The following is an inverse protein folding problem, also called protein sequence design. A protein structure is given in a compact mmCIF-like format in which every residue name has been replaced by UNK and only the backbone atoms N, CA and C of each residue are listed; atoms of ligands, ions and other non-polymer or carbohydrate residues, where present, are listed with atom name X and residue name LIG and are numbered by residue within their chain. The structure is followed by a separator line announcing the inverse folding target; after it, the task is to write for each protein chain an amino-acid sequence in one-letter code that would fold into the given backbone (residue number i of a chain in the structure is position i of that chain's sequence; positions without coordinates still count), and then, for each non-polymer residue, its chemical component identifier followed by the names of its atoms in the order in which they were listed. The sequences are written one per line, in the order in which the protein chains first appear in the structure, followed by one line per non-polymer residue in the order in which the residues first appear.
data_IF_301829788074
#
_entry.id   IF_301829788074
#
_cell.length_a   1.000
_cell.length_b   1.000
_cell.length_c   1.000
_cell.angle_alpha   90.00
_cell.angle_beta   90.00
_cell.angle_gamma   90.00
#
_symmetry.space_group_name_H-M   'P 1'
#
loop_
_entity.id
_entity.type
_entity.pdbx_description
1 polymer ?
#
# COMPACT_ATOMS: atom_id res chain seq x y z
N UNK A 1 -74.52 -2.08 -6.19
CA UNK A 1 -73.82 -1.24 -7.67
C UNK A 1 -72.47 -1.81 -8.07
N UNK A 2 -71.82 -1.63 -9.16
CA UNK A 2 -70.66 -2.75 -9.73
C UNK A 2 -68.93 -1.95 -9.14
N UNK A 3 -68.61 -2.49 -9.10
CA UNK A 3 -66.76 -2.43 -9.95
C UNK A 3 -65.65 -2.25 -8.58
N UNK A 4 -64.62 -2.97 -8.12
CA UNK A 4 -63.89 -3.92 -9.27
C UNK A 4 -62.60 -3.06 -8.99
N UNK A 5 -61.45 -3.53 -8.78
CA UNK A 5 -59.83 -3.51 -9.15
C UNK A 5 -59.21 -1.88 -8.11
N UNK A 6 -58.19 -2.48 -7.66
CA UNK A 6 -56.83 -3.30 -8.03
C UNK A 6 -55.63 -3.70 -7.38
N UNK A 7 -54.85 -4.60 -7.31
CA UNK A 7 -53.40 -5.05 -6.42
C UNK A 7 -52.63 -4.44 -7.50
N UNK A 8 -51.66 -3.92 -6.43
CA UNK A 8 -50.25 -3.89 -6.76
C UNK A 8 -49.43 -3.04 -5.66
N UNK A 9 -48.63 -4.78 -5.40
CA UNK A 9 -47.19 -4.53 -4.96
C UNK A 9 -46.49 -3.24 -4.53
N UNK A 10 -46.09 -3.90 -3.02
CA UNK A 10 -45.11 -3.35 -2.23
C UNK A 10 -43.92 -3.54 -2.73
N UNK A 11 -42.87 -2.73 -3.18
CA UNK A 11 -41.41 -2.94 -3.50
C UNK A 11 -40.53 -3.02 -2.67
N UNK A 12 -39.76 -4.53 -2.25
CA UNK A 12 -38.51 -4.31 -1.10
C UNK A 12 -37.43 -3.54 -1.96
N UNK A 13 -37.06 -2.23 -1.38
CA UNK A 13 -36.18 -1.66 -1.74
C UNK A 13 -34.71 -2.80 -1.35
N UNK A 14 -34.27 -3.68 -2.03
CA UNK A 14 -32.84 -4.08 -1.90
C UNK A 14 -31.78 -3.27 -0.98
N UNK A 15 -31.18 -3.88 -0.46
CA UNK A 15 -29.69 -3.31 0.15
C UNK A 15 -29.19 -4.22 -0.52
N UNK A 16 -28.38 -3.07 -1.05
CA UNK A 16 -27.05 -3.84 -1.68
C UNK A 16 -25.87 -3.61 -0.56
N UNK A 17 -25.86 -4.53 -0.29
CA UNK A 17 -24.42 -4.25 0.50
C UNK A 17 -23.17 -4.42 0.16
N UNK A 18 -22.70 -3.67 -1.17
CA UNK A 18 -21.30 -3.23 -1.85
C UNK A 18 -20.52 -3.84 -0.70
N UNK A 19 -20.05 -4.57 -0.54
CA UNK A 19 -18.27 -5.01 -0.10
C UNK A 19 -17.70 -4.79 -1.60
N UNK A 20 -17.09 -3.51 -1.05
CA UNK A 20 -15.44 -3.58 -1.74
C UNK A 20 -14.27 -4.49 -1.30
N UNK A 21 -14.32 -5.40 -2.00
CA UNK A 21 -13.39 -5.74 -2.00
C UNK A 21 -11.98 -5.62 -2.78
N UNK A 22 -10.74 -5.76 -2.05
CA UNK A 22 -9.37 -5.30 -3.43
C UNK A 22 -9.93 -5.05 -4.91
N UNK A 23 -9.65 -3.96 -5.53
CA UNK A 23 -10.16 -4.89 -6.57
C UNK A 23 -8.60 -4.79 -6.98
N UNK A 24 -8.70 -6.07 -7.62
CA UNK A 24 -7.76 -6.99 -8.47
C UNK A 24 -7.62 -5.90 -9.93
N UNK A 25 -6.54 -4.97 -10.29
CA UNK A 25 -6.01 -4.43 -11.83
C UNK A 25 -6.16 -5.67 -12.52
N UNK A 26 -7.09 -5.87 -13.23
CA UNK A 26 -6.28 -7.07 -14.42
C UNK A 26 -5.75 -6.14 -15.65
N UNK A 27 -4.37 -6.67 -15.92
CA UNK A 27 -3.59 -5.86 -16.87
C UNK A 27 -4.50 -5.75 -18.42
N UNK A 28 -5.31 -4.77 -18.41
CA UNK A 28 -5.90 -4.12 -20.57
C UNK A 28 -4.87 -3.51 -20.54
N UNK A 29 -4.07 -4.26 -21.78
CA UNK A 29 -3.27 -3.47 -22.54
C UNK A 29 -3.86 -2.46 -23.71
N UNK A 30 -4.22 -1.21 -23.07
CA UNK A 30 -4.44 -0.42 -24.27
C UNK A 30 -3.29 0.93 -24.39
N UNK A 31 -2.85 0.70 -25.88
CA UNK A 31 -1.77 1.73 -26.47
C UNK A 31 -1.02 2.29 -25.21
N UNK A 32 0.01 1.16 -24.94
CA UNK A 32 1.01 1.97 -24.51
C UNK A 32 1.50 2.82 -24.13
N UNK A 33 1.00 3.82 -22.99
CA UNK A 33 1.90 3.82 -22.39
C UNK A 33 2.84 3.45 -21.61
N UNK A 34 4.05 3.50 -21.84
CA UNK A 34 5.14 2.60 -21.44
C UNK A 34 5.28 2.91 -19.94
N UNK A 35 4.98 2.02 -18.91
CA UNK A 35 5.01 2.11 -17.22
C UNK A 35 6.35 2.85 -16.88
N UNK A 36 6.14 3.36 -15.65
CA UNK A 36 7.27 4.45 -15.33
C UNK A 36 7.23 3.90 -13.50
N UNK A 37 8.17 3.81 -13.35
CA UNK A 37 8.54 3.17 -11.41
C UNK A 37 8.22 3.80 -10.83
N UNK A 38 8.66 5.02 -10.83
CA UNK A 38 8.01 6.25 -9.76
C UNK A 38 6.36 6.46 -10.00
N UNK A 39 5.62 5.94 -10.68
CA UNK A 39 4.25 6.31 -11.00
C UNK A 39 3.54 4.99 -10.10
N UNK A 40 4.38 3.37 -10.35
CA UNK A 40 3.83 2.73 -10.19
C UNK A 40 4.35 2.52 -8.36
N UNK A 41 5.62 3.18 -7.91
CA UNK A 41 5.92 3.65 -6.65
C UNK A 41 4.88 4.30 -6.09
N UNK A 42 4.09 5.66 -6.45
CA UNK A 42 3.27 6.74 -6.25
C UNK A 42 2.38 5.87 -6.12
N UNK A 43 1.62 4.61 -6.88
CA UNK A 43 0.75 4.04 -6.50
C UNK A 43 0.26 3.11 -5.13
N UNK A 44 1.70 2.76 -4.79
CA UNK A 44 1.32 2.18 -2.93
C UNK A 44 1.34 3.15 -2.36
N UNK A 45 2.67 4.01 -2.25
CA UNK A 45 2.60 5.73 -1.26
C UNK A 45 1.23 6.41 -0.91
N UNK A 46 0.57 6.39 -1.83
CA UNK A 46 -1.08 6.84 -1.89
C UNK A 46 -2.13 5.60 -1.25
N UNK A 47 -1.87 4.64 -1.39
CA UNK A 47 -2.24 3.84 -0.93
C UNK A 47 -2.23 3.72 0.69
N UNK A 48 -1.10 3.73 1.28
CA UNK A 48 -0.68 3.66 2.47
C UNK A 48 -1.30 4.73 3.07
N UNK A 49 -1.47 6.13 2.48
CA UNK A 49 -1.87 7.57 2.75
C UNK A 49 -3.37 6.96 3.21
N UNK A 50 -3.87 6.62 2.10
CA UNK A 50 -5.30 6.48 2.34
C UNK A 50 -5.69 5.14 3.38
N UNK A 51 -4.99 4.08 3.27
CA UNK A 51 -5.30 2.67 4.16
C UNK A 51 -4.94 3.57 6.01
N UNK A 52 -3.84 4.11 6.10
CA UNK A 52 -3.97 5.30 7.13
C UNK A 52 -5.26 6.34 7.45
N UNK A 53 -5.66 6.81 6.94
CA UNK A 53 -6.47 7.82 7.18
C UNK A 53 -7.60 6.57 7.60
N UNK A 54 -7.98 5.50 6.61
CA UNK A 54 -9.32 4.72 6.88
C UNK A 54 -9.32 4.25 8.29
N UNK A 55 -7.54 3.82 8.80
CA UNK A 55 -7.39 3.34 10.10
C UNK A 55 -7.77 4.58 11.21
N UNK A 56 -7.13 5.84 11.01
CA UNK A 56 -7.49 6.29 11.81
C UNK A 56 -9.13 6.87 11.91
N UNK A 57 -9.93 7.00 10.98
CA UNK A 57 -11.38 7.39 10.85
C UNK A 57 -11.94 5.61 11.81
N UNK A 58 -11.38 4.83 11.54
CA UNK A 58 -11.95 3.33 12.27
C UNK A 58 -11.26 3.71 13.64
N UNK A 59 -10.43 4.12 14.15
CA UNK A 59 -10.04 4.29 15.50
C UNK A 59 -10.94 5.44 16.32
N UNK A 60 -11.17 6.93 15.76
CA UNK A 60 -12.31 7.77 16.07
C UNK A 60 -13.61 7.26 16.26
N UNK A 61 -13.75 5.97 15.81
CA UNK A 61 -15.17 5.25 16.01
C UNK A 61 -15.07 4.04 16.58
N UNK A 62 -13.95 3.50 17.18
CA UNK A 62 -13.68 2.72 18.17
C UNK A 62 -14.17 1.31 17.16
N UNK A 63 -13.91 1.15 16.03
CA UNK A 63 -14.14 0.28 15.17
C UNK A 63 -12.48 -0.76 15.52
N UNK A 64 -12.62 -1.39 16.31
CA UNK A 64 -11.55 -2.70 16.50
C UNK A 64 -11.07 -3.69 15.59
N UNK A 65 -12.23 -4.24 14.67
CA UNK A 65 -12.36 -5.20 14.03
C UNK A 65 -11.67 -4.36 12.58
N UNK A 66 -12.14 -3.05 11.82
CA UNK A 66 -11.86 -2.80 11.22
C UNK A 66 -9.94 -2.21 11.23
N UNK A 67 -9.90 -1.59 12.64
CA UNK A 67 -8.50 -0.85 12.47
C UNK A 67 -7.53 -2.66 12.66
N UNK A 68 -7.90 -3.69 13.50
CA UNK A 68 -7.47 -4.98 13.43
C UNK A 68 -7.41 -5.28 11.29
N UNK A 69 -8.22 -4.86 10.61
CA UNK A 69 -7.94 -5.18 8.97
C UNK A 69 -7.39 -4.52 8.57
N UNK A 70 -7.10 -2.88 8.99
CA UNK A 70 -6.41 -1.95 8.11
C UNK A 70 -4.54 -2.44 8.44
N UNK A 71 -4.63 -2.43 9.79
CA UNK A 71 -3.18 -2.56 10.17
C UNK A 71 -2.53 -3.75 9.72
N UNK A 72 -3.12 -4.71 9.44
CA UNK A 72 -2.50 -6.49 9.25
C UNK A 72 -2.36 -5.52 7.67
N UNK A 73 -3.74 -5.23 6.64
CA UNK A 73 -3.18 -4.70 5.58
C UNK A 73 -2.07 -3.89 5.42
N UNK A 74 -1.91 -2.52 6.15
CA UNK A 74 -0.78 -2.40 6.38
C UNK A 74 0.48 -2.74 6.35
N UNK A 75 0.95 -3.53 7.38
CA UNK A 75 1.54 -4.63 7.53
C UNK A 75 2.03 -5.19 6.41
N UNK A 76 1.49 -5.84 5.66
CA UNK A 76 1.41 -6.70 4.51
C UNK A 76 2.30 -5.86 3.46
N UNK A 77 1.18 -4.76 2.89
CA UNK A 77 1.66 -4.29 1.27
C UNK A 77 2.83 -3.27 2.06
N UNK A 78 3.26 -3.04 2.95
CA UNK A 78 4.50 -2.21 3.01
C UNK A 78 5.81 -3.27 3.22
N UNK A 79 5.63 -4.67 3.75
CA UNK A 79 6.46 -5.31 3.54
C UNK A 79 6.94 -5.68 2.07
N UNK A 80 5.70 -5.76 1.39
CA UNK A 80 6.01 -6.46 -0.03
C UNK A 80 6.62 -5.20 -1.00
N UNK A 81 6.50 -3.58 -0.36
CA UNK A 81 6.49 -2.66 -1.16
C UNK A 81 7.85 -2.22 -1.12
N UNK A 82 8.50 -2.17 0.23
CA UNK A 82 10.11 -2.85 0.85
C UNK A 82 10.92 -3.47 0.25
N UNK A 83 10.76 -4.51 0.10
CA UNK A 83 11.07 -5.66 -0.41
C UNK A 83 11.36 -5.37 -1.72
N UNK A 84 10.45 -4.75 -2.42
CA UNK A 84 10.46 -4.92 -3.96
C UNK A 84 11.41 -3.81 -4.44
N UNK A 85 11.63 -2.67 -3.71
CA UNK A 85 12.14 -1.25 -3.83
C UNK A 85 13.58 -2.04 -3.43
N UNK A 86 13.76 -2.71 -2.20
CA UNK A 86 15.78 -3.19 -1.66
C UNK A 86 15.98 -3.79 -3.60
N UNK A 87 15.10 -4.75 -3.90
CA UNK A 87 15.27 -5.74 -4.82
C UNK A 87 15.13 -4.79 -6.20
N UNK A 88 14.97 -3.85 -6.52
CA UNK A 88 15.15 -3.44 -7.89
C UNK A 88 15.30 -2.15 -7.68
N UNK A 89 14.79 -0.86 -7.17
CA UNK A 89 14.86 0.33 -7.06
C UNK A 89 16.54 0.35 -6.93
N UNK A 90 16.45 0.27 -5.07
CA UNK A 90 17.63 0.68 -4.82
C UNK A 90 19.24 -0.10 -5.33
N UNK A 91 18.89 -1.05 -5.98
CA UNK A 91 19.54 -1.70 -6.94
C UNK A 91 20.21 -1.08 -8.34
N UNK A 92 19.31 -0.19 -8.79
CA UNK A 92 18.88 0.59 -9.75
C UNK A 92 20.49 1.72 -9.41
N UNK A 93 19.60 2.07 -8.48
CA UNK A 93 20.64 3.38 -7.52
C UNK A 93 21.80 3.33 -8.00
N UNK A 94 22.50 1.64 -6.76
CA UNK A 94 24.03 1.55 -6.88
C UNK A 94 24.48 1.26 -7.88
N UNK A 95 23.68 0.89 -9.06
CA UNK A 95 24.30 0.76 -10.66
C UNK A 95 24.59 1.89 -11.10
N UNK A 96 23.98 3.19 -10.89
CA UNK A 96 23.71 4.33 -11.29
C UNK A 96 24.21 5.66 -10.66
N UNK A 97 25.59 5.11 -9.95
CA UNK A 97 26.22 6.11 -8.94
C UNK A 97 25.51 6.62 -8.20
N UNK A 98 24.02 6.48 -7.38
CA UNK A 98 23.41 6.90 -6.72
C UNK A 98 23.36 6.12 -5.35
N UNK A 99 24.71 5.43 -4.34
CA UNK A 99 24.78 4.53 -3.40
C UNK A 99 24.47 5.06 -2.12
N UNK A 100 24.64 6.22 -2.25
CA UNK A 100 24.63 7.14 -0.93
C UNK A 100 22.96 7.57 -0.62
N UNK A 101 21.95 7.05 -1.70
CA UNK A 101 20.25 7.32 -1.20
C UNK A 101 20.33 6.21 -1.54
N UNK A 102 20.50 5.05 -1.75
CA UNK A 102 19.90 3.67 -1.31
C UNK A 102 20.64 3.04 -0.20
N UNK A 103 21.41 3.38 0.46
CA UNK A 103 21.73 3.37 1.65
C UNK A 103 20.96 4.28 2.93
N UNK A 104 20.84 5.38 2.78
CA UNK A 104 19.91 5.91 3.24
C UNK A 104 18.68 5.51 3.60
N UNK A 105 18.05 5.39 2.25
CA UNK A 105 16.59 4.27 2.38
C UNK A 105 16.43 3.28 2.93
N UNK A 106 17.75 2.36 2.78
CA UNK A 106 17.87 1.05 3.37
C UNK A 106 17.75 0.97 4.93
N UNK A 107 17.92 2.46 5.69
CA UNK A 107 18.53 2.34 6.84
C UNK A 107 17.41 3.45 7.38
N UNK A 108 16.76 3.74 6.87
CA UNK A 108 14.85 4.25 6.46
C UNK A 108 14.00 3.19 6.94
N UNK A 109 14.15 1.96 6.00
CA UNK A 109 13.43 0.41 5.67
C UNK A 109 14.06 -0.18 7.14
N UNK A 110 15.05 -0.34 7.33
CA UNK A 110 15.03 -0.84 8.85
C UNK A 110 14.42 -0.23 9.98
N UNK A 111 14.27 1.04 10.23
CA UNK A 111 13.29 1.67 11.05
C UNK A 111 12.17 1.37 10.95
N UNK A 112 11.69 1.23 9.66
CA UNK A 112 10.14 1.27 9.00
C UNK A 112 9.85 -0.47 9.74
N UNK A 113 10.53 -1.01 8.91
CA UNK A 113 10.61 -2.70 9.55
C UNK A 113 10.25 -3.06 10.64
N UNK A 114 10.95 -2.61 11.63
CA UNK A 114 11.18 -2.60 12.65
C UNK A 114 9.46 -2.32 13.67
N UNK A 115 9.86 -1.20 13.24
CA UNK A 115 7.88 -0.81 13.81
C UNK A 115 7.06 -1.31 13.50
N UNK A 116 6.80 -1.73 11.98
CA UNK A 116 5.63 -1.76 11.57
C UNK A 116 5.61 -3.98 12.06
N UNK A 117 6.74 -4.51 12.46
CA UNK A 117 7.29 -5.74 13.22
C UNK A 117 6.39 -5.62 14.28
N UNK A 118 6.63 -4.41 15.43
CA UNK A 118 6.02 -4.12 16.73
C UNK A 118 4.36 -4.31 16.14
N UNK A 119 3.67 -3.81 15.53
CA UNK A 119 2.75 -3.90 15.08
C UNK A 119 2.06 -5.27 14.99
N UNK A 120 3.00 -5.77 13.91
CA UNK A 120 2.39 -7.08 13.78
C UNK A 120 2.33 -8.37 14.81
N UNK A 121 3.01 -7.91 15.85
CA UNK A 121 3.77 -8.58 16.85
C UNK A 121 2.66 -8.29 18.07
N UNK A 122 1.78 -7.54 17.70
CA UNK A 122 0.83 -7.34 18.92
C UNK A 122 -0.75 -7.06 18.36
N UNK A 123 -1.06 -6.93 19.08
CA UNK A 123 -3.19 -6.48 18.78
C UNK A 123 -3.37 -5.78 19.74
N UNK A 124 -4.77 -5.32 19.11
CA UNK A 124 -5.44 -4.69 20.45
C UNK A 124 -6.09 -5.67 22.02
N UNK A 125 -6.25 -6.40 21.81
CA UNK A 125 -6.07 -7.54 23.25
C UNK A 125 -5.19 -7.26 23.80
N UNK A 126 -3.56 -7.39 23.60
CA UNK A 126 -2.34 -7.37 23.83
C UNK A 126 -2.10 -5.94 24.75
N UNK A 127 -2.35 -4.63 23.67
CA UNK A 127 -1.54 -3.59 23.64
C UNK A 127 -2.86 -2.62 24.43
N UNK A 128 -4.56 -3.29 24.33
CA UNK A 128 -5.55 -2.03 24.66
C UNK A 128 -5.61 -0.98 23.23
N UNK A 129 -6.96 -0.45 22.83
CA UNK A 129 -7.57 -0.41 21.52
C UNK A 129 -6.05 1.50 21.52
N UNK A 130 -5.76 2.46 22.69
CA UNK A 130 -5.51 3.21 22.49
C UNK A 130 -3.53 2.97 21.98
N UNK A 131 -2.82 1.98 22.88
CA UNK A 131 -1.48 1.55 22.20
C UNK A 131 -1.17 0.92 21.30
N UNK A 132 -2.19 0.31 20.85
CA UNK A 132 -2.01 -0.14 20.13
C UNK A 132 -2.12 1.03 18.40
N UNK A 133 -3.13 1.57 18.69
CA UNK A 133 -3.61 3.23 17.66
C UNK A 133 -2.04 3.81 17.75
N UNK A 134 -1.44 4.04 18.74
CA UNK A 134 0.16 4.61 19.31
C UNK A 134 1.35 3.89 18.19
N UNK A 135 1.04 2.81 18.73
CA UNK A 135 1.80 1.63 17.19
C UNK A 135 1.95 1.75 16.00
N UNK A 136 0.66 2.08 15.55
CA UNK A 136 0.25 2.33 13.94
C UNK A 136 0.70 3.83 13.73
N UNK A 137 0.54 4.51 14.22
CA UNK A 137 0.69 6.02 13.88
C UNK A 137 2.49 6.10 14.43
N UNK A 138 3.12 5.47 14.97
CA UNK A 138 4.58 5.52 14.70
C UNK A 138 5.08 4.80 13.55
N UNK A 139 4.17 3.66 13.17
CA UNK A 139 4.90 2.93 12.10
C UNK A 139 4.90 3.79 10.81
N UNK A 140 3.31 4.41 10.65
CA UNK A 140 3.15 5.01 9.51
C UNK A 140 4.04 5.99 9.51
N UNK A 141 3.87 6.99 10.66
CA UNK A 141 5.20 8.23 10.79
C UNK A 141 6.66 7.70 10.08
N UNK A 142 7.09 6.37 10.37
CA UNK A 142 8.68 6.40 9.83
C UNK A 142 8.72 5.86 8.16
N UNK A 143 6.84 5.41 7.90
CA UNK A 143 6.85 5.42 6.94
C UNK A 143 6.45 6.50 5.67
N UNK A 144 6.23 7.49 6.43
CA UNK A 144 5.71 8.42 5.67
C UNK A 144 6.72 9.57 5.64
N UNK A 145 7.76 9.36 6.18
CA UNK A 145 8.97 10.71 6.66
C UNK A 145 9.80 9.80 5.64
N UNK A 146 9.69 8.64 5.21
CA UNK A 146 10.60 7.80 4.52
C UNK A 146 10.26 8.04 2.69
N UNK A 147 9.02 7.70 2.50
CA UNK A 147 8.29 8.13 1.23
C UNK A 147 8.22 9.10 0.75
N UNK A 148 8.19 10.30 1.63
CA UNK A 148 8.87 12.08 1.46
C UNK A 148 9.81 12.36 1.15
N UNK A 149 10.82 11.63 1.56
CA UNK A 149 12.31 11.80 1.18
C UNK A 149 12.95 11.09 -0.21
N UNK A 150 12.01 9.63 -0.31
CA UNK A 150 12.67 9.17 -1.63
C UNK A 150 11.38 10.20 -2.96
N UNK A 151 10.18 10.33 -2.47
CA UNK A 151 9.58 11.58 -3.52
C UNK A 151 10.18 12.63 -3.92
N UNK A 152 11.04 13.13 -3.04
CA UNK A 152 11.00 14.22 -2.95
C UNK A 152 12.55 14.84 -3.45
N UNK A 153 13.25 13.89 -3.48
CA UNK A 153 15.14 13.91 -3.78
C UNK A 153 15.62 12.46 -4.62
N UNK A 154 15.27 11.39 -3.55
CA UNK A 154 16.11 10.35 -4.45
C UNK A 154 15.45 9.50 -5.25
N UNK A 155 14.09 9.76 -5.96
CA UNK A 155 13.59 9.05 -7.37
C UNK A 155 13.58 10.63 -8.10
N UNK A 156 13.94 11.89 -7.72
CA UNK A 156 14.44 12.65 -8.70
C UNK A 156 15.64 12.48 -9.11
N UNK A 157 16.56 12.23 -8.17
CA UNK A 157 17.88 11.87 -8.99
C UNK A 157 18.16 10.95 -9.30
N UNK A 158 17.69 9.46 -9.14
CA UNK A 158 17.02 8.68 -10.26
C UNK A 158 16.56 8.52 -11.48
N UNK A 159 15.13 9.12 -11.81
CA UNK A 159 14.34 10.01 -12.64
C UNK A 159 16.06 10.59 -13.67
N UNK A 160 16.60 11.26 -13.16
CA UNK A 160 17.19 12.07 -14.39
C UNK A 160 18.35 11.58 -14.92
N UNK A 161 18.80 10.35 -14.66
CA UNK A 161 20.41 9.60 -15.47
C UNK A 161 19.25 8.67 -15.35
N UNK A 162 18.31 8.22 -15.66
CA UNK A 162 17.20 7.22 -16.75
C UNK A 162 16.43 7.93 -17.68
N UNK A 163 16.85 6.62 -18.81
CA UNK A 163 16.14 6.92 -20.10
C UNK A 163 14.83 6.53 -19.78
N UNK A 164 13.86 7.08 -21.04
CA UNK A 164 12.21 6.04 -20.62
C UNK A 164 11.97 4.74 -20.58
N UNK A 165 13.00 4.44 -21.68
CA UNK A 165 12.70 2.78 -21.10
C UNK A 165 13.98 2.38 -20.29
N UNK A 166 14.41 2.71 -20.12
CA UNK A 166 15.31 2.06 -18.45
C UNK A 166 14.03 2.31 -17.24
N UNK A 167 13.29 3.40 -17.34
CA UNK A 167 12.12 3.61 -16.50
C UNK A 167 10.96 2.52 -16.26
N UNK A 168 10.97 2.14 -17.46
CA UNK A 168 9.91 1.33 -17.81
C UNK A 168 10.15 0.08 -17.21
N UNK A 169 11.55 -0.47 -17.97
CA UNK A 169 12.21 -2.11 -17.28
C UNK A 169 11.88 -1.92 -15.64
N UNK A 170 12.58 -0.88 -15.16
CA UNK A 170 12.38 -0.97 -13.50
C UNK A 170 11.43 -1.04 -12.97
N UNK A 171 10.11 -0.38 -13.80
CA UNK A 171 8.68 -0.32 -13.76
C UNK A 171 8.64 -2.13 -13.78
N UNK A 172 8.95 -2.41 -14.51
CA UNK A 172 8.72 -3.69 -14.84
C UNK A 172 9.36 -5.11 -13.65
N UNK A 173 10.52 -4.84 -13.52
CA UNK A 173 11.14 -5.28 -12.06
C UNK A 173 10.65 -5.43 -11.23
N UNK A 174 10.35 -4.24 -10.48
CA UNK A 174 9.91 -3.85 -9.43
C UNK A 174 8.40 -4.42 -8.88
N UNK A 175 7.47 -4.35 -10.37
CA UNK A 175 6.27 -5.12 -10.35
C UNK A 175 6.31 -6.81 -10.12
N UNK A 176 7.28 -7.27 -10.41
CA UNK A 176 7.87 -8.45 -10.68
C UNK A 176 8.72 -9.23 -9.39
N UNK A 177 9.12 -8.37 -8.69
CA UNK A 177 9.73 -8.38 -7.21
C UNK A 177 8.79 -8.50 -6.33
N UNK A 178 7.69 -7.46 -6.55
CA UNK A 178 6.05 -7.52 -5.43
C UNK A 178 5.58 -8.81 -5.54
N UNK A 179 5.60 -9.67 -7.23
CA UNK A 179 4.81 -10.36 -7.15
C UNK A 179 5.14 -11.82 -7.06
N UNK A 180 6.46 -12.01 -7.15
CA UNK A 180 7.58 -12.72 -6.13
C UNK A 180 7.13 -13.27 -5.01
N UNK A 181 7.27 -12.01 -3.99
CA UNK A 181 7.58 -11.92 -2.67
C UNK A 181 5.82 -12.41 -2.19
N UNK A 182 4.38 -11.78 -2.70
CA UNK A 182 3.34 -12.28 -2.74
C UNK A 182 2.99 -14.08 -2.56
N UNK A 183 3.70 -14.41 -3.91
CA UNK A 183 3.70 -16.15 -3.84
C UNK A 183 4.55 -16.88 -3.20
N UNK A 184 5.85 -16.53 -2.80
CA UNK A 184 6.32 -16.78 -1.79
C UNK A 184 5.61 -16.92 -0.48
N UNK A 185 4.69 -15.84 0.36
CA UNK A 185 4.20 -15.29 1.56
C UNK A 185 2.54 -16.62 1.25
N UNK A 186 2.28 -16.37 0.17
CA UNK A 186 1.14 -17.58 0.00
C UNK A 186 1.35 -19.37 -0.20
N UNK A 187 2.96 -19.44 -0.37
CA UNK A 187 3.05 -20.92 -0.53
C UNK A 187 3.98 -21.49 0.82
N UNK A 188 3.67 -20.73 1.99
CA UNK A 188 4.32 -20.97 3.63
C UNK A 188 3.01 -20.86 4.20
#
# INVERSE_FOLDING_TARGET
MFSRFSRTLFNPRLVTLGQRGPTIRFIHASTSSRLDYFEEIMVDHNNFRDLHARFVSAYDKRDEDEMTRIANTLVREVALHSDSEEMAIYRAMDENNLRNCSELDRAAHRVMKEAFKHVDSNSIASLGITEYANAVQRACQALFEHAEEEENDHYKKLSSVLNPLQKSHLATDFLKARNQRLMGKLGA
#
